data_IF_335758102343
#
_entry.id   IF_335758102343
#
_cell.length_a   1.000
_cell.length_b   1.000
_cell.length_c   1.000
_cell.angle_alpha   90.00
_cell.angle_beta   90.00
_cell.angle_gamma   90.00
#
_symmetry.space_group_name_H-M   'P 1'
#
loop_
_entity.id
_entity.type
_entity.pdbx_description
1 polymer ?
#
# COMPACT_ATOMS: atom_id res chain seq x y z
N UNK A 1 -10.43 -2.35 26.10
CA UNK A 1 -11.85 -2.51 25.44
C UNK A 1 -11.96 -3.19 24.30
N UNK A 2 -12.75 -4.49 23.83
CA UNK A 2 -12.58 -5.14 22.76
C UNK A 2 -13.78 -4.48 21.64
N UNK A 3 -13.49 -3.88 21.01
CA UNK A 3 -14.34 -3.20 20.14
C UNK A 3 -15.16 -4.64 19.14
N UNK A 4 -16.68 -4.50 19.10
CA UNK A 4 -17.09 -4.98 18.52
C UNK A 4 -16.46 -5.06 16.75
N UNK A 5 -15.61 -6.58 16.09
CA UNK A 5 -15.13 -6.52 15.34
C UNK A 5 -16.66 -6.17 14.18
N UNK A 6 -17.68 -6.11 14.19
CA UNK A 6 -19.22 -5.70 13.66
C UNK A 6 -18.73 -4.07 13.38
N UNK A 7 -19.12 -3.57 14.47
CA UNK A 7 -18.78 -1.77 14.37
C UNK A 7 -17.70 -1.75 13.88
N UNK A 8 -16.06 -2.27 14.26
CA UNK A 8 -15.04 -1.61 13.14
C UNK A 8 -15.37 -1.74 11.72
N UNK A 9 -16.07 -3.02 11.59
CA UNK A 9 -15.86 -3.01 10.01
C UNK A 9 -17.00 -1.76 9.49
N UNK A 10 -18.26 -1.41 10.04
CA UNK A 10 -19.03 -0.54 9.73
C UNK A 10 -18.44 0.64 9.86
N UNK A 11 -17.65 1.35 10.83
CA UNK A 11 -16.62 2.52 10.74
C UNK A 11 -15.69 2.35 9.73
N UNK A 12 -15.02 1.52 9.37
CA UNK A 12 -14.29 1.35 8.28
C UNK A 12 -14.79 1.30 6.78
N UNK A 13 -16.13 1.07 6.61
CA UNK A 13 -16.34 1.53 5.71
C UNK A 13 -16.77 2.36 4.98
N UNK A 14 -17.10 3.46 5.90
CA UNK A 14 -16.92 4.79 5.91
C UNK A 14 -15.35 6.00 6.09
N UNK A 15 -14.58 5.54 6.66
CA UNK A 15 -13.63 6.28 6.43
C UNK A 15 -12.35 4.52 6.81
N UNK A 16 -11.71 5.28 5.62
CA UNK A 16 -10.06 4.31 5.36
C UNK A 16 -9.10 4.25 7.04
N UNK A 17 -9.02 5.37 7.26
CA UNK A 17 -7.76 5.81 7.58
C UNK A 17 -7.79 5.66 8.68
N UNK A 18 -9.17 5.40 9.86
CA UNK A 18 -9.13 4.71 10.55
C UNK A 18 -9.31 3.23 11.01
N UNK A 19 -9.78 2.90 9.94
CA UNK A 19 -10.00 1.19 9.66
C UNK A 19 -8.35 0.53 9.76
N UNK A 20 -7.48 1.20 8.75
CA UNK A 20 -6.21 1.13 8.21
C UNK A 20 -5.08 1.14 9.61
N UNK A 21 -5.93 1.95 10.44
CA UNK A 21 -4.82 1.95 11.59
C UNK A 21 -5.06 1.06 12.50
N UNK A 22 -6.37 0.58 12.72
CA UNK A 22 -6.86 -0.29 13.54
C UNK A 22 -6.21 -1.67 13.19
N UNK A 23 -6.15 -2.14 11.50
CA UNK A 23 -5.89 -3.18 10.59
C UNK A 23 -4.18 -3.19 10.61
N UNK A 24 -3.37 -2.31 11.05
CA UNK A 24 -2.14 -2.30 11.22
C UNK A 24 -1.72 -2.76 12.51
N UNK A 25 -2.24 -1.94 13.54
CA UNK A 25 -2.65 -2.86 15.13
C UNK A 25 -2.71 -4.16 15.19
N UNK A 26 -3.63 -4.76 14.52
CA UNK A 26 -3.54 -5.76 14.67
C UNK A 26 -2.73 -6.56 13.59
N UNK A 27 -1.87 -6.32 13.32
CA UNK A 27 -1.24 -7.15 12.60
C UNK A 27 0.29 -6.77 13.34
N UNK A 28 0.84 -6.23 13.89
CA UNK A 28 1.81 -5.31 15.20
C UNK A 28 2.45 -4.54 13.48
N UNK A 29 1.88 -3.85 12.81
CA UNK A 29 2.77 -3.00 11.85
C UNK A 29 2.02 -1.50 11.80
N UNK A 30 2.80 -0.34 11.49
CA UNK A 30 2.59 0.57 11.93
C UNK A 30 2.06 1.63 10.29
N UNK A 31 0.74 2.64 10.84
CA UNK A 31 0.38 3.28 9.69
C UNK A 31 1.45 4.03 8.82
N UNK A 32 1.34 3.54 7.39
CA UNK A 32 2.43 4.73 6.81
C UNK A 32 1.79 5.51 5.89
N UNK A 33 2.68 6.83 6.18
CA UNK A 33 2.18 8.16 5.63
C UNK A 33 1.86 8.23 4.18
N UNK A 34 2.50 7.45 3.22
CA UNK A 34 2.68 6.85 2.05
C UNK A 34 0.99 6.88 1.78
N UNK A 35 0.60 6.22 2.95
CA UNK A 35 -0.61 5.85 2.10
C UNK A 35 -2.39 6.23 2.39
N UNK A 36 -2.37 7.47 3.62
CA UNK A 36 -2.96 8.60 3.46
C UNK A 36 -3.06 9.52 2.53
N UNK A 37 -2.52 9.41 1.19
CA UNK A 37 -2.35 10.31 0.51
C UNK A 37 -3.77 10.15 -0.50
N UNK A 38 -4.15 11.47 -0.80
CA UNK A 38 -5.40 12.05 -1.36
C UNK A 38 -6.72 11.63 -0.86
N UNK A 39 -7.28 10.70 0.24
CA UNK A 39 -8.28 10.76 0.78
C UNK A 39 -9.15 11.36 0.94
N UNK A 40 -9.11 13.33 0.81
CA UNK A 40 -10.36 13.92 0.95
C UNK A 40 -10.90 14.33 0.05
N UNK A 41 -10.37 13.71 -1.13
CA UNK A 41 -10.73 13.60 -2.61
C UNK A 41 -11.45 12.18 -2.85
N UNK A 42 -11.83 11.42 -1.96
CA UNK A 42 -12.05 10.28 -2.14
C UNK A 42 -11.23 9.29 -2.77
N UNK A 43 -9.81 9.46 -3.07
CA UNK A 43 -8.97 9.04 -3.75
C UNK A 43 -7.71 8.14 -2.88
N UNK A 44 -7.08 6.89 -3.39
CA UNK A 44 -5.88 6.39 -2.65
C UNK A 44 -4.99 6.60 -3.51
N UNK A 45 -4.14 7.18 -3.89
CA UNK A 45 -2.91 7.47 -4.62
C UNK A 45 -1.47 7.30 -4.13
N UNK A 46 -1.00 6.15 -4.05
CA UNK A 46 0.31 5.97 -3.77
C UNK A 46 1.20 5.27 -4.20
N UNK A 47 2.93 5.18 -3.98
CA UNK A 47 3.74 4.55 -4.55
C UNK A 47 3.94 3.21 -3.88
N UNK A 48 3.36 2.41 -4.52
CA UNK A 48 3.63 0.44 -4.34
C UNK A 48 4.93 0.70 -3.43
N UNK A 49 6.46 1.18 -4.05
CA UNK A 49 8.00 0.97 -3.78
C UNK A 49 7.96 1.28 -2.01
N UNK A 50 7.45 1.93 -1.35
CA UNK A 50 7.06 2.42 -0.49
C UNK A 50 6.91 1.32 0.64
N UNK A 51 6.34 0.39 0.35
CA UNK A 51 5.47 -0.55 1.10
C UNK A 51 6.32 -1.90 1.27
N UNK A 52 6.58 -2.58 1.69
CA UNK A 52 7.38 -3.91 2.00
C UNK A 52 6.12 -4.81 1.94
N UNK A 53 6.36 -6.06 1.63
CA UNK A 53 5.62 -7.04 1.76
C UNK A 53 4.46 -7.24 2.77
N UNK A 54 4.88 -7.06 4.03
CA UNK A 54 3.91 -7.25 5.33
C UNK A 54 3.17 -6.10 5.49
N UNK A 55 3.02 -4.98 4.76
CA UNK A 55 2.56 -3.65 4.98
C UNK A 55 1.45 -3.40 3.75
N UNK A 56 1.41 -4.41 2.65
CA UNK A 56 0.30 -4.60 2.00
C UNK A 56 -0.90 -4.99 2.41
N UNK A 57 -0.61 -6.81 3.90
CA UNK A 57 -2.29 -7.02 3.92
C UNK A 57 -2.74 -5.61 4.82
N UNK A 58 -2.70 -4.71 5.37
CA UNK A 58 -3.54 -3.91 5.91
C UNK A 58 -4.04 -3.02 5.12
N UNK A 59 -3.42 -2.57 4.15
CA UNK A 59 -3.73 -1.42 3.01
C UNK A 59 -4.82 -2.20 2.44
N UNK A 60 -4.74 -3.16 1.38
CA UNK A 60 -5.55 -4.70 1.23
C UNK A 60 -6.90 -4.61 2.12
N UNK A 61 -6.65 -4.86 2.97
CA UNK A 61 -8.35 -5.13 4.01
C UNK A 61 -8.67 -3.99 4.06
N UNK A 62 -8.25 -2.88 4.26
CA UNK A 62 -8.83 -1.44 4.30
C UNK A 62 -9.61 -1.04 3.42
N UNK A 63 -8.64 -1.56 2.10
CA UNK A 63 -9.75 -1.26 0.41
C UNK A 63 -10.71 -1.90 0.58
N UNK A 64 -10.88 -3.29 0.96
CA UNK A 64 -11.64 -4.26 0.57
C UNK A 64 -12.77 -3.91 1.38
N UNK A 65 -12.70 -3.19 2.69
CA UNK A 65 -14.07 -2.52 3.08
C UNK A 65 -14.61 -1.37 2.83
N UNK A 66 -13.94 -0.78 2.40
CA UNK A 66 -14.11 0.90 2.33
C UNK A 66 -15.19 0.85 1.18
N UNK A 67 -16.17 1.70 1.18
CA UNK A 67 -17.36 1.65 0.17
C UNK A 67 -16.86 3.31 -0.52
N UNK A 68 -16.37 4.53 -0.02
CA UNK A 68 -16.43 5.44 -0.59
C UNK A 68 -15.10 6.05 -1.22
N UNK A 69 -13.91 5.36 -1.53
CA UNK A 69 -12.65 5.53 -2.65
C UNK A 69 -13.41 5.83 -3.52
N UNK A 70 -13.35 6.15 -4.44
CA UNK A 70 -14.05 6.28 -5.79
C UNK A 70 -12.59 6.00 -6.83
N UNK A 71 -11.48 6.39 -6.27
CA UNK A 71 -10.43 5.98 -7.44
C UNK A 71 -9.51 5.45 -6.32
N UNK A 72 -8.66 4.59 -6.73
CA UNK A 72 -7.08 3.58 -6.67
C UNK A 72 -6.32 3.91 -7.38
N UNK A 73 -5.32 4.74 -7.00
CA UNK A 73 -3.86 4.57 -8.05
C UNK A 73 -2.65 4.07 -6.95
N UNK A 74 -1.94 3.21 -7.86
CA UNK A 74 -1.30 2.29 -7.17
C UNK A 74 0.01 2.44 -8.18
N UNK A 75 0.88 3.41 -8.25
CA UNK A 75 2.22 3.54 -8.94
C UNK A 75 3.53 3.18 -8.41
N UNK A 76 4.45 2.60 -9.46
CA UNK A 76 6.09 2.14 -9.02
C UNK A 76 6.53 2.80 -9.63
N UNK A 77 7.79 2.85 -9.37
CA UNK A 77 9.06 4.01 -9.37
C UNK A 77 10.34 2.94 -9.92
N UNK A 78 9.82 1.51 -9.64
CA UNK A 78 11.28 0.74 -9.81
C UNK A 78 11.87 1.02 -11.07
N UNK A 79 12.95 1.23 -11.30
CA UNK A 79 14.12 1.11 -12.70
C UNK A 79 14.92 -0.46 -12.58
N UNK A 80 14.26 -1.28 -12.99
CA UNK A 80 15.03 -2.66 -13.76
C UNK A 80 16.42 -2.37 -14.05
N UNK A 81 17.01 -0.80 -14.57
CA UNK A 81 18.42 -0.91 -15.05
C UNK A 81 19.11 -0.08 -14.23
N UNK A 82 18.44 0.37 -12.97
CA UNK A 82 19.25 0.85 -11.97
C UNK A 82 19.85 -0.49 -10.68
N UNK A 83 18.64 -1.34 -10.90
CA UNK A 83 18.77 -2.36 -9.70
C UNK A 83 19.58 -3.20 -10.28
N UNK A 84 20.14 -3.74 -11.76
CA UNK A 84 20.68 -4.24 -12.79
C UNK A 84 22.05 -3.90 -12.05
N UNK A 85 22.30 -2.77 -12.60
CA UNK A 85 23.53 -1.59 -12.21
C UNK A 85 24.24 -1.94 -10.74
N UNK A 86 23.06 -1.96 -9.99
CA UNK A 86 23.89 -2.03 -8.37
C UNK A 86 24.16 -3.54 -8.22
N UNK A 87 23.09 -4.52 -8.92
CA UNK A 87 23.90 -5.64 -9.02
C UNK A 87 24.96 -6.48 -9.32
N UNK A 88 25.81 -5.43 -10.34
CA UNK A 88 26.91 -6.17 -10.95
C UNK A 88 26.67 -7.14 -11.94
N UNK A 89 25.59 -7.09 -12.44
CA UNK A 89 25.51 -8.18 -13.57
C UNK A 89 26.00 -7.16 -14.42
N UNK A 90 26.75 -6.76 -15.66
CA UNK A 90 26.99 -6.34 -16.71
C UNK A 90 27.05 -7.67 -17.80
N UNK A 91 25.47 -7.98 -18.29
CA UNK A 91 25.86 -9.01 -19.19
C UNK A 91 26.25 -8.01 -20.26
N UNK A 92 27.42 -8.40 -20.41
CA UNK A 92 28.44 -7.67 -22.25
C UNK A 92 27.95 -8.78 -23.28
N UNK A 93 26.81 -8.23 -23.93
CA UNK A 93 26.04 -8.92 -25.04
C UNK A 93 27.23 -8.47 -25.77
N UNK A 94 27.82 -9.79 -26.14
CA UNK A 94 28.72 -10.21 -27.32
C UNK A 94 28.22 -10.23 -28.68
N UNK A 95 27.55 -9.26 -29.06
CA UNK A 95 27.29 -8.97 -30.46
C UNK A 95 28.72 -9.22 -31.65
N UNK A 96 28.56 -11.30 -31.91
CA UNK A 96 29.64 -11.72 -32.51
C UNK A 96 29.05 -11.22 -34.08
N UNK A 97 29.69 -10.18 -34.89
CA UNK A 97 29.73 -10.10 -36.14
C UNK A 97 29.28 -11.00 -36.98
#
# INVERSE_FOLDING_TARGET
>A
MIQDSGQVRRQGAQDFWGYYEVACARQESVPLPAVKANLHKHMLDFNGDRLKLPDWQPVLASISINKHLQHIAISSTYQASVALRESGIILKLHRKK
#
